data_IF_498455328620
#
_entry.id   IF_498455328620
#
_cell.length_a   1.000
_cell.length_b   1.000
_cell.length_c   1.000
_cell.angle_alpha   90.00
_cell.angle_beta   90.00
_cell.angle_gamma   90.00
#
_symmetry.space_group_name_H-M   'P 1'
#
loop_
_entity.id
_entity.type
_entity.pdbx_description
1 polymer ?
#
# COMPACT_ATOMS: atom_id res chain seq x y z
N UNK A 1 5.20 -22.04 -4.64
CA UNK A 1 6.42 -21.92 -4.20
C UNK A 1 5.92 -20.76 -2.72
N UNK A 2 5.86 -21.05 -1.82
CA UNK A 2 5.90 -19.87 -0.46
C UNK A 2 7.67 -19.76 -0.54
N UNK A 3 7.96 -18.80 -0.44
CA UNK A 3 9.61 -18.46 -0.03
C UNK A 3 9.55 -18.08 1.37
N UNK A 4 10.35 -18.59 1.92
CA UNK A 4 10.18 -18.37 3.39
C UNK A 4 10.53 -17.06 3.52
N UNK A 5 10.17 -16.21 4.19
CA UNK A 5 10.83 -14.57 4.77
C UNK A 5 12.05 -15.02 5.57
N UNK A 6 13.03 -14.74 5.40
CA UNK A 6 14.29 -15.11 6.09
C UNK A 6 14.68 -13.34 6.71
N UNK A 7 14.80 -12.99 5.68
CA UNK A 7 15.22 -11.39 6.27
C UNK A 7 15.08 -10.94 7.51
N UNK A 8 13.86 -11.59 7.91
CA UNK A 8 13.22 -10.56 9.14
C UNK A 8 13.86 -12.01 10.61
N UNK A 9 14.96 -11.68 11.33
CA UNK A 9 15.28 -12.24 12.16
C UNK A 9 14.43 -12.60 13.50
N UNK A 10 14.04 -13.78 13.83
CA UNK A 10 12.98 -14.36 14.77
C UNK A 10 12.60 -13.16 16.10
N UNK A 11 13.99 -12.65 16.57
CA UNK A 11 13.19 -11.22 17.60
C UNK A 11 12.90 -10.24 17.12
N UNK A 12 13.23 -9.53 16.63
CA UNK A 12 12.61 -8.39 15.47
C UNK A 12 11.15 -8.82 14.95
N UNK A 13 10.39 -10.55 14.75
CA UNK A 13 9.50 -10.66 14.13
C UNK A 13 8.29 -10.54 15.31
N UNK A 14 9.45 -11.13 16.78
CA UNK A 14 8.41 -11.26 17.91
C UNK A 14 8.32 -9.66 18.64
N UNK A 15 9.36 -8.84 18.41
CA UNK A 15 9.14 -6.70 18.49
C UNK A 15 7.92 -6.52 17.93
N UNK A 16 7.22 -6.88 16.34
CA UNK A 16 7.15 -6.16 15.94
C UNK A 16 5.34 -6.54 16.03
N UNK A 17 5.15 -8.02 16.23
CA UNK A 17 4.07 -8.73 17.01
C UNK A 17 3.77 -8.02 18.50
N UNK A 18 4.38 -7.89 19.30
CA UNK A 18 4.07 -7.25 20.29
C UNK A 18 3.33 -5.80 20.32
N UNK A 19 4.53 -4.91 19.34
CA UNK A 19 3.88 -3.47 19.37
C UNK A 19 2.33 -3.50 18.63
N UNK A 20 2.61 -4.47 17.44
CA UNK A 20 0.97 -4.69 16.90
C UNK A 20 -0.43 -5.04 17.59
N UNK A 21 0.07 -5.72 18.95
CA UNK A 21 -1.13 -6.06 19.72
C UNK A 21 -1.58 -5.25 20.66
N UNK A 22 -0.03 -4.37 20.79
CA UNK A 22 -0.54 -3.39 21.87
C UNK A 22 -1.39 -2.37 21.20
N UNK A 23 -1.30 -1.94 19.91
CA UNK A 23 -1.56 -0.51 19.68
C UNK A 23 -2.94 -0.76 19.87
N UNK A 24 -4.02 0.28 19.89
CA UNK A 24 -5.51 0.65 20.21
C UNK A 24 -6.32 0.51 19.13
N UNK A 25 -7.50 0.54 19.14
CA UNK A 25 -7.95 0.64 17.60
C UNK A 25 -7.44 1.89 16.86
N UNK A 26 -7.63 3.24 17.36
CA UNK A 26 -7.33 4.25 16.76
C UNK A 26 -5.65 4.01 16.44
N UNK A 27 -5.05 3.85 16.81
CA UNK A 27 -3.50 3.71 16.41
C UNK A 27 -3.57 2.41 15.19
N UNK A 28 -4.14 1.13 15.02
CA UNK A 28 -4.04 0.48 14.30
C UNK A 28 -4.71 1.48 12.73
N UNK A 29 -6.05 1.99 13.07
CA UNK A 29 -6.37 2.71 11.94
C UNK A 29 -5.29 3.98 11.39
N UNK A 30 -4.83 4.59 12.37
CA UNK A 30 -3.98 5.79 11.44
C UNK A 30 -2.48 5.34 10.97
N UNK A 31 -2.36 3.97 11.20
CA UNK A 31 -1.37 3.19 10.93
C UNK A 31 -1.20 2.79 9.44
N UNK A 32 -2.44 2.04 9.47
CA UNK A 32 -3.41 1.27 8.24
C UNK A 32 -3.33 2.58 7.19
N UNK A 33 -3.90 3.55 7.37
CA UNK A 33 -4.11 4.99 6.85
C UNK A 33 -2.64 5.18 6.29
N UNK A 34 -1.47 5.57 7.23
CA UNK A 34 -0.04 6.10 6.75
C UNK A 34 0.58 5.31 5.94
N UNK A 35 0.32 3.58 5.93
CA UNK A 35 0.82 2.76 5.07
C UNK A 35 0.16 2.45 3.88
N UNK A 36 -1.51 3.21 3.62
CA UNK A 36 -1.96 3.30 2.31
C UNK A 36 -1.97 4.47 1.81
N UNK A 37 -1.23 5.42 2.41
CA UNK A 37 -1.01 6.86 1.67
C UNK A 37 0.07 6.53 0.98
N UNK A 38 0.87 6.21 1.84
CA UNK A 38 2.64 5.67 1.87
C UNK A 38 2.83 4.65 0.30
N UNK A 39 1.94 3.48 0.22
CA UNK A 39 2.54 2.57 -0.63
C UNK A 39 1.45 3.25 -2.08
N UNK A 40 0.44 4.08 -1.91
CA UNK A 40 -0.14 4.70 -3.24
C UNK A 40 0.90 5.66 -3.82
N UNK A 41 1.91 6.44 -2.89
CA UNK A 41 2.76 7.08 -3.53
C UNK A 41 4.06 6.12 -4.15
N UNK A 42 4.25 5.62 -3.71
CA UNK A 42 5.08 4.75 -4.66
C UNK A 42 5.02 3.79 -5.52
N UNK A 43 3.62 3.18 -5.48
CA UNK A 43 2.77 3.00 -6.70
C UNK A 43 2.65 3.78 -7.90
N UNK A 44 2.61 5.37 -7.44
CA UNK A 44 2.64 6.45 -8.71
C UNK A 44 3.93 6.54 -9.08
N UNK A 45 4.94 6.76 -8.28
CA UNK A 45 6.35 6.93 -8.93
C UNK A 45 7.16 5.78 -9.54
N UNK A 46 6.39 4.86 -9.81
CA UNK A 46 6.10 3.52 -10.25
C UNK A 46 6.29 3.57 -11.70
N UNK A 47 4.04 4.02 -11.54
CA UNK A 47 3.68 3.88 -12.85
C UNK A 47 4.66 5.59 -13.73
N UNK A 48 4.59 6.65 -13.02
CA UNK A 48 5.33 7.69 -14.08
C UNK A 48 6.86 7.42 -13.89
N UNK A 49 7.67 6.50 -14.24
CA UNK A 49 8.93 6.02 -14.06
C UNK A 49 8.40 4.75 -15.27
N UNK A 50 7.77 4.07 -15.30
CA UNK A 50 7.12 3.28 -16.79
C UNK A 50 6.68 3.72 -17.48
N UNK A 51 5.89 4.61 -17.63
CA UNK A 51 4.96 5.62 -18.51
C UNK A 51 5.32 7.27 -18.52
N UNK A 52 6.54 7.50 -18.66
CA UNK A 52 6.84 9.07 -18.66
C UNK A 52 6.03 10.11 -19.39
N UNK A 53 5.83 9.33 -20.88
CA UNK A 53 4.40 10.34 -21.41
C UNK A 53 3.42 10.35 -20.85
N UNK A 54 2.89 9.47 -19.80
CA UNK A 54 1.16 9.83 -19.15
C UNK A 54 1.10 11.14 -18.50
N UNK A 55 0.03 11.35 -19.30
CA UNK A 55 -0.28 13.35 -17.89
C UNK A 55 -0.41 12.43 -16.29
N UNK A 56 -0.76 13.30 -15.91
CA UNK A 56 -0.96 12.94 -14.12
C UNK A 56 -2.10 12.07 -13.95
N UNK A 57 -3.08 12.59 -15.32
CA UNK A 57 -4.58 12.27 -14.77
C UNK A 57 -4.94 10.81 -15.36
N UNK A 58 -4.07 10.19 -16.32
CA UNK A 58 -3.91 8.72 -16.65
C UNK A 58 -2.87 7.87 -15.81
N UNK A 59 -1.81 8.49 -14.89
CA UNK A 59 -1.09 8.08 -13.88
C UNK A 59 -2.31 7.75 -12.71
N UNK A 60 -3.09 9.05 -12.54
CA UNK A 60 -4.30 8.65 -11.23
C UNK A 60 -5.15 7.55 -11.68
N UNK A 61 -5.53 7.42 -13.12
CA UNK A 61 -6.37 6.17 -13.37
C UNK A 61 -6.06 4.77 -13.08
N UNK A 62 -4.55 4.32 -13.75
CA UNK A 62 -3.34 3.54 -13.24
C UNK A 62 -3.59 3.60 -12.17
N UNK A 63 -3.47 4.48 -11.14
CA UNK A 63 -3.21 4.00 -9.66
C UNK A 63 -4.56 3.51 -9.16
N UNK A 64 -5.71 4.04 -9.65
CA UNK A 64 -7.10 3.41 -9.33
C UNK A 64 -7.61 2.16 -9.31
N UNK A 65 -7.13 2.19 -10.91
CA UNK A 65 -7.36 0.71 -11.46
C UNK A 65 -6.92 -1.28 -10.40
N UNK A 66 -5.20 -0.32 -10.15
CA UNK A 66 -3.98 -1.51 -9.39
C UNK A 66 -4.94 -1.34 -7.51
N UNK A 67 -5.53 -0.27 -7.48
CA UNK A 67 -5.73 0.22 -5.87
C UNK A 67 -7.16 -0.87 -5.80
N UNK A 68 -8.14 -0.49 -6.65
CA UNK A 68 -9.46 -1.52 -7.10
C UNK A 68 -9.72 -2.50 -7.90
N UNK A 69 -8.09 -3.37 -7.86
CA UNK A 69 -8.84 -4.59 -9.05
C UNK A 69 -9.74 -5.73 -8.58
N UNK A 70 -10.01 -5.66 -7.91
CA UNK A 70 -11.39 -6.95 -7.14
C UNK A 70 -12.67 -5.93 -7.05
N UNK A 71 -12.58 -4.27 -7.23
CA UNK A 71 -13.98 -3.89 -6.74
C UNK A 71 -13.97 -2.66 -7.80
N UNK A 72 -15.70 -2.54 -8.14
CA UNK A 72 -15.41 -1.29 -9.82
C UNK A 72 -15.16 0.02 -8.39
N UNK A 73 -14.40 0.96 -9.41
CA UNK A 73 -13.45 2.22 -8.95
C UNK A 73 -15.32 2.99 -8.80
N UNK A 74 -15.75 3.45 -7.03
CA UNK A 74 -16.56 4.25 -7.01
C UNK A 74 -16.72 5.32 -8.13
N UNK A 75 -18.22 5.15 -8.45
CA UNK A 75 -18.81 6.46 -9.90
C UNK A 75 -18.18 7.64 -9.63
N UNK A 76 -17.61 8.08 -8.18
CA UNK A 76 -17.72 9.66 -8.06
C UNK A 76 -16.29 9.54 -8.28
N UNK A 77 -15.43 9.12 -8.35
CA UNK A 77 -13.65 8.94 -8.49
C UNK A 77 -13.68 8.15 -10.09
N UNK A 78 -14.55 7.93 -10.89
CA UNK A 78 -14.51 7.96 -12.82
C UNK A 78 -14.38 9.29 -12.95
#
# INVERSE_FOLDING_TARGET
>A
MTVPITDTNPTAQALQLQIQRAMTGEQRLLLALEMSLFTRELAREQIRREYPEWSEGQVARELLRLTFLLAPVPARLL
#
